data_IF_084332109401
#
_entry.id   IF_084332109401
#
_cell.length_a   1.000
_cell.length_b   1.000
_cell.length_c   1.000
_cell.angle_alpha   90.00
_cell.angle_beta   90.00
_cell.angle_gamma   90.00
#
_symmetry.space_group_name_H-M   'P 1'
#
loop_
_entity.id
_entity.type
_entity.pdbx_description
1 polymer ?
#
# COMPACT_ATOMS: atom_id res chain seq x y z
N UNK A 1 -13.18 19.95 11.19
CA UNK A 1 -12.06 19.48 12.28
C UNK A 1 -11.84 17.95 11.85
N UNK A 2 -10.58 17.81 11.95
CA UNK A 2 -9.61 16.25 11.93
C UNK A 2 -9.98 16.72 13.05
N UNK A 3 -10.82 15.16 14.17
CA UNK A 3 -10.63 15.03 15.47
C UNK A 3 -9.65 13.78 16.04
N UNK A 4 -8.95 13.77 16.48
CA UNK A 4 -7.99 12.80 16.95
C UNK A 4 -8.53 12.09 17.80
N UNK A 5 -9.45 11.15 18.27
CA UNK A 5 -10.05 10.92 19.38
C UNK A 5 -8.91 9.38 19.96
N UNK A 6 -8.69 9.56 21.07
CA UNK A 6 -7.78 8.38 21.94
C UNK A 6 -9.30 7.38 22.32
N UNK A 7 -9.18 6.15 22.33
CA UNK A 7 -10.13 5.51 22.14
C UNK A 7 -10.90 5.15 23.67
N UNK A 8 -9.93 5.80 24.47
CA UNK A 8 -10.25 5.86 26.08
C UNK A 8 -11.61 6.96 26.47
N UNK A 9 -11.53 8.27 25.58
CA UNK A 9 -11.59 9.56 25.87
C UNK A 9 -13.17 9.52 24.97
N UNK A 10 -13.79 8.55 24.53
CA UNK A 10 -14.49 8.88 23.17
C UNK A 10 -16.05 9.13 24.25
N UNK A 11 -15.82 9.40 25.83
CA UNK A 11 -17.39 9.86 26.33
C UNK A 11 -17.17 11.56 26.61
N UNK A 12 -17.33 12.85 26.01
CA UNK A 12 -17.09 13.77 26.26
C UNK A 12 -18.11 14.56 24.71
N UNK A 13 -19.14 14.75 25.29
CA UNK A 13 -20.22 15.60 24.33
C UNK A 13 -19.33 17.31 24.20
N UNK A 14 -18.78 17.39 23.41
CA UNK A 14 -19.12 19.11 23.29
C UNK A 14 -20.12 19.23 22.58
N UNK A 15 -21.38 20.22 22.46
CA UNK A 15 -22.22 20.39 21.94
C UNK A 15 -21.71 21.49 20.92
N UNK A 16 -21.69 20.93 19.56
CA UNK A 16 -21.03 21.42 18.47
C UNK A 16 -22.35 22.18 18.32
N UNK A 17 -21.86 23.56 17.46
CA UNK A 17 -23.04 24.17 17.34
C UNK A 17 -24.50 23.61 16.29
N UNK A 18 -25.32 24.01 16.51
CA UNK A 18 -26.57 23.64 16.08
C UNK A 18 -26.58 23.93 14.61
N UNK A 19 -25.60 23.36 13.35
CA UNK A 19 -25.74 23.43 12.16
C UNK A 19 -27.13 23.58 11.47
N UNK A 20 -27.50 24.06 11.13
CA UNK A 20 -28.62 23.70 10.03
C UNK A 20 -28.73 23.13 8.65
N UNK A 21 -29.40 22.00 9.32
CA UNK A 21 -29.07 21.31 7.91
C UNK A 21 -29.72 21.27 6.79
N UNK A 22 -29.21 20.89 5.77
CA UNK A 22 -29.38 21.47 4.61
C UNK A 22 -28.92 20.59 3.71
N UNK A 23 -30.04 20.10 2.05
CA UNK A 23 -29.59 19.01 1.42
C UNK A 23 -28.16 19.40 0.39
N UNK A 24 -27.78 18.34 0.79
CA UNK A 24 -26.47 18.27 -0.45
C UNK A 24 -26.03 18.81 -1.99
N UNK A 25 -25.51 19.67 -1.32
CA UNK A 25 -25.28 20.16 -3.19
C UNK A 25 -23.97 19.34 -3.82
N UNK A 26 -24.27 19.66 -4.89
CA UNK A 26 -22.92 19.45 -5.95
C UNK A 26 -21.68 20.62 -5.54
N UNK A 27 -21.47 21.62 -4.76
CA UNK A 27 -20.47 22.28 -4.75
C UNK A 27 -20.28 21.57 -3.34
N UNK A 28 -20.93 20.65 -2.51
CA UNK A 28 -20.22 20.43 -1.50
C UNK A 28 -18.97 19.32 -2.05
N UNK A 29 -19.51 18.30 -3.15
CA UNK A 29 -18.49 17.87 -3.55
C UNK A 29 -16.89 17.90 -2.88
N UNK A 30 -16.71 19.20 -4.01
CA UNK A 30 -15.46 20.47 -3.68
C UNK A 30 -15.10 20.63 -2.21
N UNK A 31 -16.27 20.38 -1.06
CA UNK A 31 -15.64 20.68 0.42
C UNK A 31 -14.90 19.07 0.88
N UNK A 32 -15.43 18.16 0.56
CA UNK A 32 -14.69 17.02 1.07
C UNK A 32 -13.39 16.94 0.52
N UNK A 33 -12.81 16.46 2.05
CA UNK A 33 -11.46 16.06 1.85
C UNK A 33 -11.21 14.57 2.54
N UNK A 34 -10.24 14.22 1.75
CA UNK A 34 -9.85 13.03 1.73
C UNK A 34 -8.65 12.63 3.31
N UNK A 35 -8.67 11.73 3.86
CA UNK A 35 -7.31 11.01 4.52
C UNK A 35 -7.59 10.03 3.81
N UNK A 36 -5.96 9.20 3.92
CA UNK A 36 -5.60 8.32 3.31
C UNK A 36 -4.16 8.01 4.24
N UNK A 37 -3.97 7.09 3.85
CA UNK A 37 -2.42 6.14 4.81
C UNK A 37 -1.97 6.66 5.09
N UNK A 38 -2.77 6.23 6.58
CA UNK A 38 -2.22 6.14 8.10
C UNK A 38 -1.08 5.69 8.63
N UNK A 39 0.14 6.53 8.88
CA UNK A 39 1.18 5.37 9.16
C UNK A 39 2.22 6.24 10.48
N UNK A 40 1.51 5.68 11.95
CA UNK A 40 2.14 5.58 13.27
C UNK A 40 3.98 5.72 13.25
N UNK A 41 4.40 6.43 13.83
CA UNK A 41 5.55 6.40 14.22
C UNK A 41 5.98 5.36 15.06
N UNK A 42 7.43 4.81 14.98
CA UNK A 42 7.70 3.63 15.44
C UNK A 42 8.18 3.84 16.87
N UNK A 43 7.89 4.69 17.39
CA UNK A 43 7.86 5.23 18.70
C UNK A 43 6.32 5.56 19.70
N UNK A 44 5.38 5.34 18.63
CA UNK A 44 3.51 5.53 19.02
C UNK A 44 3.62 7.08 19.12
N UNK A 45 3.63 7.72 18.80
CA UNK A 45 3.64 9.40 19.23
C UNK A 45 3.82 10.27 18.20
N UNK A 46 3.75 9.85 16.90
CA UNK A 46 3.53 11.02 15.64
C UNK A 46 2.59 9.80 14.65
N UNK A 47 1.37 10.61 13.92
CA UNK A 47 1.07 9.91 12.99
C UNK A 47 1.24 10.79 11.60
N UNK A 48 1.68 10.20 10.08
CA UNK A 48 1.76 10.81 9.25
C UNK A 48 0.88 9.93 8.63
N UNK A 49 -0.31 11.13 7.68
CA UNK A 49 -1.05 10.87 6.90
C UNK A 49 -1.16 11.62 5.86
N UNK A 50 -2.00 11.41 4.53
CA UNK A 50 -1.91 12.23 3.49
C UNK A 50 -3.41 12.83 3.64
N UNK A 51 -3.56 13.94 3.94
CA UNK A 51 -4.63 14.70 3.21
C UNK A 51 -4.88 15.66 1.68
N UNK A 52 -5.69 15.08 1.01
CA UNK A 52 -6.43 15.56 0.13
C UNK A 52 -7.26 15.95 -0.61
N UNK A 53 -7.44 17.41 -1.37
CA UNK A 53 -8.43 18.23 -1.46
C UNK A 53 -8.46 18.66 -2.99
N UNK A 54 -9.94 18.89 -3.45
CA UNK A 54 -10.41 19.45 -4.71
C UNK A 54 -9.60 20.89 -5.19
N UNK A 55 -9.15 21.25 -5.86
CA UNK A 55 -9.24 22.49 -6.78
C UNK A 55 -10.11 22.73 -7.77
N UNK A 56 -11.41 23.16 -7.78
CA UNK A 56 -11.90 23.39 -8.81
C UNK A 56 -11.13 24.24 -10.20
N UNK A 57 -10.97 25.34 -9.64
CA UNK A 57 -10.09 26.14 -10.44
C UNK A 57 -8.94 25.52 -11.47
N UNK A 58 -8.16 24.86 -11.01
CA UNK A 58 -7.20 24.06 -11.78
C UNK A 58 -7.30 22.59 -11.92
N UNK A 59 -9.05 22.51 -11.76
CA UNK A 59 -9.69 20.86 -12.32
C UNK A 59 -9.01 19.57 -11.94
N UNK A 60 -8.07 19.42 -10.56
CA UNK A 60 -7.51 18.56 -10.45
C UNK A 60 -7.84 18.12 -8.80
N UNK A 61 -6.62 17.53 -8.04
CA UNK A 61 -6.14 17.35 -6.74
C UNK A 61 -5.01 17.50 -6.34
N UNK A 62 -4.75 18.51 -5.45
CA UNK A 62 -3.72 18.72 -4.02
C UNK A 62 -3.68 17.43 -2.97
N UNK A 63 -2.60 17.03 -2.76
CA UNK A 63 -2.67 16.69 -1.71
C UNK A 63 -0.95 16.72 -0.60
N UNK A 64 -1.27 16.97 0.51
CA UNK A 64 -0.01 16.88 1.07
C UNK A 64 0.09 16.40 2.33
N UNK A 65 1.46 15.60 2.78
CA UNK A 65 1.20 15.00 4.26
C UNK A 65 1.16 15.95 5.32
N UNK A 66 0.34 15.13 6.06
CA UNK A 66 -0.28 16.04 7.67
C UNK A 66 0.52 14.71 8.72
N UNK A 67 1.16 15.69 9.73
CA UNK A 67 1.77 14.87 11.20
C UNK A 67 0.66 15.16 11.94
N UNK A 68 0.29 14.31 12.91
CA UNK A 68 -0.39 14.64 14.29
C UNK A 68 0.66 14.26 15.34
N UNK A 69 0.30 14.58 16.41
CA UNK A 69 0.96 14.77 17.64
C UNK A 69 0.15 13.66 18.35
N UNK A 70 0.34 12.57 18.80
CA UNK A 70 -0.54 11.40 19.37
C UNK A 70 -1.13 12.07 20.86
N UNK A 71 -0.19 12.63 21.55
CA UNK A 71 -0.86 13.53 22.68
C UNK A 71 -1.28 14.60 23.15
N UNK A 72 -0.84 15.53 22.55
CA UNK A 72 -1.40 16.56 21.59
C UNK A 72 -2.99 17.27 21.11
N UNK A 73 -2.99 15.87 20.06
CA UNK A 73 -3.74 15.96 18.99
C UNK A 73 -3.59 17.07 18.30
N UNK A 74 -2.26 17.70 17.96
CA UNK A 74 -2.08 18.88 17.39
C UNK A 74 -1.73 18.41 16.08
N UNK A 75 -2.47 18.93 14.64
CA UNK A 75 -2.09 18.63 13.12
C UNK A 75 -1.27 19.76 12.94
N UNK A 76 -0.41 19.33 12.27
CA UNK A 76 0.73 20.10 11.71
C UNK A 76 1.29 19.55 9.93
N UNK A 77 1.31 20.35 9.06
CA UNK A 77 0.88 20.20 7.35
C UNK A 77 2.76 19.84 7.46
N UNK A 78 2.72 19.03 6.95
CA UNK A 78 4.70 19.01 7.04
C UNK A 78 5.23 18.98 5.51
N UNK A 79 4.34 19.18 4.22
CA UNK A 79 4.49 19.43 3.00
C UNK A 79 3.45 20.38 2.75
N UNK A 80 4.15 20.87 1.93
CA UNK A 80 3.26 22.38 0.97
C UNK A 80 4.03 22.72 -0.46
N UNK A 81 2.85 22.08 -1.22
CA UNK A 81 3.31 21.60 -2.48
C UNK A 81 2.27 22.14 -3.45
N UNK A 82 2.88 22.54 -4.66
CA UNK A 82 1.42 22.77 -5.56
C UNK A 82 0.68 21.36 -6.53
N UNK A 83 1.51 20.35 -6.04
CA UNK A 83 0.82 18.50 -6.86
C UNK A 83 0.47 17.69 -5.34
N UNK A 84 0.87 16.83 -5.93
CA UNK A 84 0.00 15.56 -5.08
C UNK A 84 1.51 14.80 -3.99
N UNK A 85 1.07 14.67 -3.07
CA UNK A 85 2.03 13.68 -1.76
C UNK A 85 1.58 12.61 -1.15
N UNK A 86 1.66 11.33 -0.90
CA UNK A 86 0.64 10.52 -0.31
C UNK A 86 1.63 9.14 -0.07
N UNK A 87 1.53 8.15 0.38
CA UNK A 87 1.63 7.29 0.76
C UNK A 87 2.79 7.03 2.28
N UNK A 88 2.79 7.76 3.07
CA UNK A 88 4.13 8.16 4.08
C UNK A 88 4.20 7.00 4.38
N UNK A 89 5.66 6.50 4.97
CA UNK A 89 6.49 5.78 5.69
C UNK A 89 7.35 6.01 6.29
N UNK A 90 7.33 6.01 7.73
CA UNK A 90 8.53 6.37 8.65
C UNK A 90 9.62 5.10 8.33
N UNK A 91 10.74 6.24 8.71
CA UNK A 91 12.02 5.28 8.82
C UNK A 91 12.04 4.19 10.16
N UNK A 92 12.64 2.57 10.26
CA UNK A 92 12.39 2.31 11.51
C UNK A 92 12.96 3.09 12.76
N UNK A 93 13.97 3.61 12.47
CA UNK A 93 14.58 4.72 13.18
C UNK A 93 13.81 5.65 13.59
N UNK A 94 12.29 6.14 13.25
CA UNK A 94 11.61 7.47 13.76
C UNK A 94 12.46 8.87 13.12
N UNK A 95 13.48 8.87 12.06
CA UNK A 95 14.11 10.05 11.93
C UNK A 95 13.56 10.67 10.46
N UNK A 96 12.64 9.79 9.67
CA UNK A 96 12.83 10.46 8.50
C UNK A 96 11.54 9.70 7.75
N UNK A 97 10.42 10.68 6.95
CA UNK A 97 9.63 10.12 6.45
C UNK A 97 9.67 9.84 4.57
N UNK A 98 9.76 8.82 4.38
CA UNK A 98 9.53 8.60 2.36
C UNK A 98 8.12 8.51 2.19
N UNK A 99 8.06 9.03 0.92
CA UNK A 99 6.84 9.22 0.35
C UNK A 99 6.83 9.50 -0.83
N UNK A 100 5.98 9.50 -1.75
CA UNK A 100 5.41 9.64 -3.17
C UNK A 100 5.35 11.46 -3.01
N UNK A 101 6.24 12.18 -3.88
CA UNK A 101 6.05 13.03 -4.09
C UNK A 101 5.77 13.39 -6.01
N UNK A 102 5.49 14.53 -6.47
CA UNK A 102 5.64 15.43 -7.61
C UNK A 102 6.28 16.89 -7.44
N UNK A 103 7.00 17.15 -7.01
CA UNK A 103 7.48 18.63 -7.42
C UNK A 103 8.59 18.74 -8.59
N UNK A 104 9.20 20.41 -8.72
CA UNK A 104 9.83 20.84 -9.79
C UNK A 104 9.69 19.61 -10.67
N UNK A 105 8.57 19.13 -11.30
CA UNK A 105 8.75 18.39 -12.61
C UNK A 105 9.43 17.20 -12.65
N UNK A 106 9.50 16.66 -11.61
CA UNK A 106 10.08 15.48 -10.76
C UNK A 106 9.13 14.79 -10.08
N UNK A 107 8.39 13.25 -10.25
CA UNK A 107 7.75 12.85 -9.71
C UNK A 107 8.81 11.32 -9.36
N UNK A 108 8.61 10.79 -8.29
CA UNK A 108 9.20 9.89 -7.64
C UNK A 108 9.34 9.51 -6.42
N UNK A 109 10.45 9.11 -5.46
CA UNK A 109 10.88 9.06 -4.15
C UNK A 109 10.92 9.95 -3.27
N UNK A 110 10.39 10.46 -2.47
CA UNK A 110 11.17 11.93 -1.79
C UNK A 110 11.16 11.61 0.04
N UNK A 111 12.43 11.97 0.30
CA UNK A 111 12.51 11.62 2.05
C UNK A 111 12.61 13.22 2.89
N UNK A 112 11.97 13.18 4.14
CA UNK A 112 12.26 14.33 4.65
C UNK A 112 12.37 14.31 6.15
N UNK A 113 13.21 14.84 6.95
CA UNK A 113 13.08 14.81 8.39
C UNK A 113 12.17 14.71 9.32
N UNK A 114 11.88 13.57 10.11
CA UNK A 114 10.72 13.43 11.00
C UNK A 114 9.86 14.93 11.74
N UNK A 115 10.97 15.76 11.84
CA UNK A 115 11.00 16.74 13.22
C UNK A 115 10.68 17.75 12.37
N UNK A 116 10.64 17.91 10.85
CA UNK A 116 10.30 18.68 9.69
C UNK A 116 11.51 19.14 9.07
N UNK A 117 11.36 19.93 8.20
CA UNK A 117 12.42 20.64 6.95
C UNK A 117 11.95 20.53 5.56
N UNK A 118 12.85 20.46 4.74
CA UNK A 118 12.39 20.46 3.57
C UNK A 118 12.87 19.13 3.26
N UNK A 119 12.15 18.53 2.28
CA UNK A 119 11.94 17.52 1.09
C UNK A 119 13.18 17.29 0.18
N UNK A 120 13.98 16.03 0.25
CA UNK A 120 14.61 15.48 -0.75
C UNK A 120 14.61 14.66 -1.78
N UNK A 121 14.58 14.86 -3.26
CA UNK A 121 14.71 13.64 -3.71
C UNK A 121 15.51 12.18 -3.60
N UNK A 122 15.07 10.89 -2.88
CA UNK A 122 15.61 10.61 -3.07
C UNK A 122 15.76 9.25 -4.48
N UNK A 123 14.51 9.70 -5.11
CA UNK A 123 14.69 8.66 -6.80
C UNK A 123 13.99 9.64 -7.21
N UNK A 124 14.19 10.14 -8.53
CA UNK A 124 13.46 10.32 -9.75
C UNK A 124 13.58 10.42 -10.82
N UNK A 125 13.47 8.96 -11.44
CA UNK A 125 14.18 8.06 -12.61
C UNK A 125 12.90 8.48 -13.21
N UNK A 126 12.61 8.36 -14.82
CA UNK A 126 11.66 8.81 -15.48
C UNK A 126 11.29 6.79 -15.85
N UNK A 127 10.16 6.76 -15.26
CA UNK A 127 8.83 5.26 -15.04
C UNK A 127 7.96 5.82 -14.45
N UNK A 128 7.57 4.04 -13.74
CA UNK A 128 6.13 3.89 -12.88
C UNK A 128 6.92 3.45 -11.60
N UNK A 129 6.50 4.35 -10.48
CA UNK A 129 7.09 3.78 -9.09
C UNK A 129 5.53 2.89 -8.36
N UNK A 130 6.03 2.23 -7.92
CA UNK A 130 5.16 1.10 -7.33
C UNK A 130 4.84 0.88 -5.95
N UNK A 131 4.84 -0.25 -5.14
CA UNK A 131 4.88 -0.12 -3.72
C UNK A 131 6.56 -0.08 -3.30
N UNK A 132 6.49 0.37 -1.72
CA UNK A 132 8.37 0.63 -1.80
C UNK A 132 8.36 0.25 0.32
N UNK A 133 8.99 -0.67 1.00
CA UNK A 133 9.37 -0.55 1.62
C UNK A 133 10.85 -0.35 2.34
N UNK A 134 10.74 0.15 3.76
CA UNK A 134 12.07 -0.09 4.37
C UNK A 134 12.76 -1.29 4.66
N UNK A 135 14.33 -1.20 4.34
CA UNK A 135 14.72 -2.69 5.58
C UNK A 135 14.88 -2.23 6.51
N UNK A 136 15.07 -3.47 7.31
CA UNK A 136 14.68 -3.23 8.99
C UNK A 136 15.69 -2.30 9.99
N UNK A 137 16.91 -2.37 9.41
CA UNK A 137 17.82 -1.50 9.74
C UNK A 137 17.84 -0.03 9.30
N UNK A 138 17.29 0.39 8.36
CA UNK A 138 16.69 1.69 8.22
C UNK A 138 17.45 2.31 6.83
N UNK A 139 19.02 1.80 6.09
CA UNK A 139 19.85 2.42 5.73
C UNK A 139 19.36 1.98 3.72
N UNK A 140 18.27 1.24 3.42
CA UNK A 140 17.59 0.85 2.22
C UNK A 140 16.19 1.35 2.20
N UNK A 141 15.83 1.46 0.64
CA UNK A 141 14.45 1.18 0.40
C UNK A 141 14.70 -0.06 -0.66
N UNK A 142 13.63 -1.16 -0.45
CA UNK A 142 13.23 -1.66 -1.42
C UNK A 142 12.04 -1.15 -2.30
N UNK A 143 11.39 -1.21 -3.80
CA UNK A 143 10.67 -1.19 -4.31
C UNK A 143 10.33 -1.22 -5.50
N UNK A 144 8.99 -1.08 -6.45
CA UNK A 144 9.34 -1.59 -7.47
C UNK A 144 8.94 -1.25 -8.46
N UNK A 145 10.04 -1.05 -9.36
CA UNK A 145 10.10 -0.01 -10.49
C UNK A 145 9.85 -0.28 -12.06
N UNK A 146 8.92 0.03 -12.58
CA UNK A 146 8.77 -0.28 -13.94
C UNK A 146 9.56 0.82 -15.05
N UNK A 147 10.52 0.83 -15.38
CA UNK A 147 11.60 1.73 -16.27
C UNK A 147 10.79 2.66 -17.44
N UNK A 148 10.41 3.56 -18.14
CA UNK A 148 9.93 4.16 -19.23
C UNK A 148 10.75 3.79 -20.37
N UNK A 149 10.35 3.07 -21.32
CA UNK A 149 11.24 3.07 -22.41
C UNK A 149 12.31 4.34 -22.56
N UNK A 150 13.17 4.00 -23.54
CA UNK A 150 14.23 5.08 -23.97
C UNK A 150 14.32 4.58 -25.87
N UNK A 151 14.29 5.79 -26.83
CA UNK A 151 13.08 6.80 -26.65
C UNK A 151 11.24 6.71 -25.70
N UNK A 152 10.80 7.41 -25.25
CA UNK A 152 9.43 7.22 -24.61
C UNK A 152 8.85 7.34 -25.49
N UNK A 153 7.61 6.14 -26.07
CA UNK A 153 6.83 6.95 -27.10
C UNK A 153 5.86 7.79 -27.18
N UNK A 154 5.83 8.70 -28.27
CA UNK A 154 5.05 9.49 -28.44
C UNK A 154 3.75 9.85 -27.77
N UNK A 155 3.26 8.88 -27.43
CA UNK A 155 1.65 8.28 -26.68
C UNK A 155 1.95 9.68 -25.15
N UNK A 156 3.61 9.21 -24.94
CA UNK A 156 3.59 10.22 -23.41
C UNK A 156 4.21 11.54 -23.32
N UNK A 157 4.08 11.81 -24.93
CA UNK A 157 4.75 13.27 -25.07
C UNK A 157 3.64 14.38 -25.05
N UNK A 158 3.52 15.10 -24.14
CA UNK A 158 2.63 15.86 -23.30
C UNK A 158 1.34 16.25 -23.22
N UNK A 159 1.02 16.44 -22.25
CA UNK A 159 -0.13 17.20 -21.79
C UNK A 159 0.25 18.62 -22.55
N UNK A 160 0.99 19.19 -22.91
CA UNK A 160 1.28 20.54 -23.51
C UNK A 160 0.12 20.87 -24.76
N UNK A 161 -0.37 21.93 -24.64
CA UNK A 161 -1.66 21.90 -25.48
C UNK A 161 -1.05 22.52 -27.00
N UNK A 162 0.17 22.65 -26.56
CA UNK A 162 0.75 23.51 -27.89
C UNK A 162 1.46 22.45 -28.75
N UNK A 163 1.75 20.99 -28.64
CA UNK A 163 2.14 19.72 -29.39
C UNK A 163 1.44 19.73 -30.23
N UNK A 164 1.95 19.68 -31.53
CA UNK A 164 1.33 19.14 -32.75
C UNK A 164 1.35 17.72 -33.08
N UNK A 165 1.31 16.97 -33.15
CA UNK A 165 1.88 15.94 -33.64
C UNK A 165 1.54 15.57 -35.20
N UNK A 166 2.84 15.19 -35.79
CA UNK A 166 2.85 14.65 -37.28
C UNK A 166 2.52 13.25 -37.68
N UNK A 167 2.43 12.80 -39.08
CA UNK A 167 2.27 11.68 -39.09
C UNK A 167 3.43 10.57 -38.78
N UNK A 168 4.98 10.79 -38.83
CA UNK A 168 6.07 10.38 -38.30
C UNK A 168 6.01 10.07 -36.70
N UNK A 169 4.97 10.90 -36.41
CA UNK A 169 5.02 11.01 -34.52
C UNK A 169 3.57 10.19 -34.10
N UNK A 170 2.95 9.29 -35.18
CA UNK A 170 1.57 8.47 -34.97
C UNK A 170 2.40 7.29 -34.72
N UNK A 171 3.24 6.75 -33.60
CA UNK A 171 3.89 5.41 -33.60
C UNK A 171 2.27 4.57 -33.65
N UNK A 172 2.42 3.64 -34.33
CA UNK A 172 1.33 2.44 -34.18
C UNK A 172 2.02 1.09 -33.74
N UNK A 173 1.36 0.51 -32.60
CA UNK A 173 1.67 0.01 -31.63
C UNK A 173 1.20 -1.40 -32.55
N UNK A 174 2.32 -2.33 -32.98
CA UNK A 174 1.27 -3.66 -33.23
C UNK A 174 0.92 -4.97 -32.11
N UNK A 175 -0.14 -4.60 -31.62
CA UNK A 175 -0.61 -5.40 -30.36
C UNK A 175 -0.89 -6.89 -30.19
N UNK A 176 -0.53 -7.74 -30.47
CA UNK A 176 -0.15 -9.21 -30.68
C UNK A 176 -1.15 -10.08 -29.56
N UNK A 177 -1.35 -9.59 -28.28
CA UNK A 177 -1.42 -10.01 -27.41
C UNK A 177 -2.48 -9.61 -26.52
N UNK A 178 -3.59 -10.35 -26.07
CA UNK A 178 -4.82 -9.70 -25.13
C UNK A 178 -4.63 -10.18 -23.98
N UNK A 179 -4.79 -9.43 -23.09
CA UNK A 179 -5.56 -8.16 -22.70
C UNK A 179 -4.33 -7.34 -23.29
N UNK A 180 -4.31 -6.16 -23.73
CA UNK A 180 -3.32 -5.32 -24.46
C UNK A 180 -3.46 -4.17 -23.86
N UNK A 181 -4.93 -3.92 -22.92
CA UNK A 181 -4.84 -2.77 -22.24
C UNK A 181 -5.46 -2.80 -20.79
N UNK A 182 -5.17 -1.79 -19.82
CA UNK A 182 -6.01 -2.62 -18.21
C UNK A 182 -7.14 -1.46 -17.91
N UNK A 183 -8.30 -1.57 -17.88
CA UNK A 183 -9.50 -0.73 -17.40
C UNK A 183 -8.99 0.58 -17.24
N UNK A 184 -7.95 0.64 -16.53
CA UNK A 184 -7.85 2.40 -16.78
C UNK A 184 -7.39 2.82 -17.58
N UNK A 185 -6.85 2.44 -18.78
CA UNK A 185 -6.50 3.04 -19.87
C UNK A 185 -5.19 2.55 -20.13
N UNK A 186 -3.89 1.84 -19.45
CA UNK A 186 -2.62 2.05 -19.76
C UNK A 186 -2.63 0.78 -20.79
N UNK A 187 -1.43 0.70 -21.63
CA UNK A 187 -1.32 0.13 -22.20
C UNK A 187 -0.49 -1.26 -21.54
N UNK A 188 -0.64 -2.49 -22.21
CA UNK A 188 0.10 -3.31 -21.56
C UNK A 188 1.34 -3.84 -22.67
N UNK A 189 2.54 -2.34 -22.50
CA UNK A 189 3.66 -2.53 -23.56
C UNK A 189 4.96 -3.72 -23.40
N UNK A 190 4.43 -4.50 -22.29
CA UNK A 190 5.99 -5.79 -21.97
C UNK A 190 5.90 -5.51 -20.91
N UNK A 191 6.66 -4.28 -20.71
CA UNK A 191 7.31 -3.72 -18.84
C UNK A 191 6.64 -4.14 -18.23
N UNK A 192 8.02 -4.65 -17.37
CA UNK A 192 7.62 -5.38 -16.11
C UNK A 192 7.86 -4.32 -14.73
N UNK A 193 7.33 -4.79 -13.67
CA UNK A 193 7.75 -3.87 -12.43
C UNK A 193 8.71 -4.83 -12.17
N UNK A 194 9.95 -3.96 -11.70
CA UNK A 194 10.84 -5.15 -11.19
C UNK A 194 10.89 -4.28 -9.70
N UNK A 195 11.83 -5.25 -8.67
CA UNK A 195 11.92 -4.62 -7.26
C UNK A 195 13.56 -4.38 -8.07
N UNK A 196 13.46 -3.16 -7.25
CA UNK A 196 15.24 -2.41 -6.89
C UNK A 196 15.24 -2.21 -5.78
N UNK A 197 16.40 -1.84 -5.28
CA UNK A 197 17.28 -1.54 -3.84
C UNK A 197 18.16 -0.45 -3.84
N UNK A 198 17.65 0.81 -3.03
CA UNK A 198 18.37 1.96 -3.22
C UNK A 198 19.21 2.31 -1.60
N UNK A 199 20.24 2.59 -1.66
CA UNK A 199 20.87 2.97 -0.29
C UNK A 199 20.50 4.23 -0.19
N UNK A 200 20.15 4.79 1.27
CA UNK A 200 19.51 5.93 1.08
C UNK A 200 20.27 7.01 1.61
N UNK A 201 21.97 6.31 2.06
CA UNK A 201 22.65 7.54 2.25
C UNK A 201 23.32 8.07 1.06
N UNK A 202 23.85 6.74 0.04
CA UNK A 202 24.27 7.06 -1.18
C UNK A 202 23.49 7.27 -2.54
N UNK A 203 22.08 6.79 -2.07
CA UNK A 203 21.33 7.21 -3.45
C UNK A 203 21.71 6.03 -4.48
N UNK A 204 22.63 5.27 -3.87
CA UNK A 204 23.09 4.23 -5.16
C UNK A 204 21.62 3.24 -5.28
N UNK A 205 20.81 2.67 -6.71
CA UNK A 205 20.12 2.41 -7.22
C UNK A 205 20.59 1.05 -7.83
N UNK A 206 20.26 -0.13 -7.51
CA UNK A 206 20.63 -1.42 -7.70
C UNK A 206 19.08 -2.44 -8.07
N UNK A 207 19.35 -2.49 -9.33
CA UNK A 207 17.72 -3.37 -9.93
C UNK A 207 18.28 -5.12 -9.60
N UNK A 208 17.38 -5.53 -8.62
CA UNK A 208 17.64 -7.37 -8.03
C UNK A 208 16.58 -8.12 -9.10
N UNK A 209 15.69 -7.54 -9.63
CA UNK A 209 15.18 -8.46 -10.88
C UNK A 209 14.87 -8.77 -12.33
N UNK A 210 14.97 -9.28 -12.75
CA UNK A 210 15.06 -8.80 -14.38
C UNK A 210 14.41 -9.76 -15.36
N UNK A 211 13.77 -10.84 -14.86
CA UNK A 211 12.81 -11.61 -15.52
C UNK A 211 11.40 -11.35 -15.93
N UNK A 212 10.91 -11.78 -17.57
CA UNK A 212 10.13 -10.93 -17.73
C UNK A 212 8.47 -11.45 -17.21
N UNK A 213 8.33 -11.13 -15.95
CA UNK A 213 7.40 -10.76 -14.78
C UNK A 213 6.96 -9.57 -14.11
N UNK A 214 6.23 -9.32 -13.40
CA UNK A 214 5.82 -8.31 -12.85
C UNK A 214 6.08 -8.85 -11.21
N UNK A 215 6.79 -8.27 -10.54
CA UNK A 215 6.96 -9.05 -8.65
C UNK A 215 6.19 -6.96 -8.29
N UNK A 216 5.46 -7.55 -7.23
CA UNK A 216 5.14 -6.67 -6.20
C UNK A 216 5.09 -7.12 -4.82
N UNK A 217 3.64 -6.71 -3.74
CA UNK A 217 3.88 -7.02 -2.80
C UNK A 217 4.96 -7.19 -1.95
N UNK A 218 6.26 -6.21 -1.48
CA UNK A 218 7.33 -6.56 -0.93
C UNK A 218 7.42 -6.59 0.60
N UNK A 219 8.10 -7.74 1.43
CA UNK A 219 8.22 -7.66 2.62
C UNK A 219 9.65 -7.78 3.30
N UNK A 220 10.47 -7.10 3.64
CA UNK A 220 11.69 -7.79 4.18
C UNK A 220 11.59 -8.76 5.39
N UNK A 221 12.60 -9.72 5.49
CA UNK A 221 12.56 -10.63 6.79
C UNK A 221 13.24 -9.98 7.74
N UNK A 222 12.57 -10.22 9.13
CA UNK A 222 13.18 -9.46 10.29
C UNK A 222 14.44 -8.99 10.48
N UNK A 223 15.11 -9.81 9.99
CA UNK A 223 16.80 -9.58 9.93
C UNK A 223 17.28 -8.66 8.72
N UNK A 224 16.40 -8.52 8.01
CA UNK A 224 17.05 -7.62 6.31
C UNK A 224 17.56 -8.75 5.44
N UNK A 225 17.69 -9.95 5.67
CA UNK A 225 19.05 -10.55 4.88
C UNK A 225 17.92 -11.12 3.40
N UNK A 226 16.53 -11.68 3.57
CA UNK A 226 15.67 -11.98 2.77
C UNK A 226 14.60 -11.08 2.48
N UNK A 227 14.08 -10.37 1.19
CA UNK A 227 12.65 -9.89 0.87
C UNK A 227 12.08 -10.89 0.23
N UNK A 228 10.40 -11.13 0.69
CA UNK A 228 9.52 -11.60 0.03
C UNK A 228 9.04 -10.76 -0.53
N UNK A 229 8.22 -11.50 -1.70
CA UNK A 229 7.67 -10.39 -2.94
C UNK A 229 6.57 -11.71 -3.33
N UNK A 230 5.62 -10.85 -4.15
CA UNK A 230 4.45 -12.23 -5.20
C UNK A 230 4.91 -11.40 -6.36
N UNK A 231 4.88 -12.76 -7.37
CA UNK A 231 5.10 -12.77 -8.93
C UNK A 231 4.38 -13.50 -9.80
N UNK A 232 3.83 -13.68 -10.68
CA UNK A 232 3.09 -14.68 -11.48
C UNK A 232 4.15 -14.93 -12.65
N UNK A 233 4.52 -16.45 -12.42
CA UNK A 233 5.63 -16.75 -13.15
C UNK A 233 5.08 -17.86 -13.53
N UNK A 234 4.01 -18.39 -14.34
CA UNK A 234 2.65 -19.02 -14.65
C UNK A 234 3.02 -19.36 -16.63
N UNK A 235 2.91 -19.94 -16.82
CA UNK A 235 3.10 -20.03 -18.30
C UNK A 235 2.29 -19.04 -19.33
N UNK A 236 0.82 -18.90 -18.72
CA UNK A 236 0.07 -17.93 -19.47
C UNK A 236 -0.77 -16.90 -18.25
N UNK A 237 0.19 -15.89 -18.13
CA UNK A 237 0.14 -15.53 -16.80
C UNK A 237 -1.17 -14.37 -16.85
N UNK A 238 -1.60 -14.24 -18.40
CA UNK A 238 -2.95 -12.94 -18.46
C UNK A 238 -4.00 -14.07 -18.32
N UNK A 239 -3.65 -15.65 -18.62
CA UNK A 239 -4.84 -16.36 -18.91
C UNK A 239 -4.93 -17.08 -17.00
N UNK A 240 -4.30 -16.95 -16.61
CA UNK A 240 -3.68 -17.47 -15.22
C UNK A 240 -3.22 -16.36 -14.10
N UNK A 241 -3.96 -15.20 -14.16
CA UNK A 241 -4.20 -13.99 -13.46
C UNK A 241 -3.80 -14.27 -11.84
N UNK A 242 -4.49 -15.23 -11.11
CA UNK A 242 -4.84 -14.86 -9.81
C UNK A 242 -3.80 -16.30 -9.77
N UNK A 243 -2.66 -16.48 -10.61
CA UNK A 243 -1.25 -17.45 -9.94
C UNK A 243 0.14 -16.97 -9.53
N UNK A 244 -0.60 -15.69 -8.38
CA UNK A 244 1.08 -15.02 -7.95
C UNK A 244 1.06 -15.99 -6.73
N UNK A 245 2.78 -16.40 -7.10
CA UNK A 245 3.09 -16.96 -5.99
C UNK A 245 4.15 -16.31 -5.07
N UNK A 246 4.60 -16.86 -3.52
CA UNK A 246 5.36 -16.14 -3.03
C UNK A 246 6.79 -16.52 -3.40
N UNK A 247 7.74 -15.42 -3.66
CA UNK A 247 9.13 -16.03 -3.98
C UNK A 247 9.68 -14.75 -2.68
N UNK A 248 11.37 -15.68 -2.34
CA UNK A 248 11.96 -15.15 -1.67
C UNK A 248 13.49 -14.89 -2.56
N UNK A 249 13.83 -13.75 -1.76
CA UNK A 249 14.96 -12.94 -2.50
C UNK A 249 16.19 -12.87 -1.92
N UNK A 250 17.26 -13.14 -2.24
CA UNK A 250 18.50 -12.78 -0.77
C UNK A 250 19.02 -11.58 -1.51
N UNK A 251 18.83 -9.99 -1.25
CA UNK A 251 19.12 -8.92 -2.33
C UNK A 251 20.69 -8.93 -2.28
N UNK A 252 21.91 -10.18 -1.48
CA UNK A 252 23.20 -9.69 -1.51
C UNK A 252 23.43 -10.48 -3.01
N UNK A 253 22.89 -11.78 -3.10
CA UNK A 253 23.29 -12.54 -4.24
C UNK A 253 22.57 -12.33 -5.25
N UNK A 254 20.99 -11.45 -5.27
CA UNK A 254 20.26 -11.76 -6.02
C UNK A 254 19.36 -13.23 -6.56
N UNK A 255 19.48 -13.78 -4.96
CA UNK A 255 19.02 -15.65 -5.90
C UNK A 255 17.87 -15.58 -5.37
N UNK A 256 17.21 -15.90 -6.20
CA UNK A 256 15.58 -15.87 -6.56
C UNK A 256 14.73 -17.79 -5.71
N UNK A 257 14.24 -17.48 -4.54
CA UNK A 257 13.64 -19.33 -4.85
C UNK A 257 12.09 -19.08 -4.42
N UNK A 258 11.63 -19.84 -5.03
CA UNK A 258 10.03 -20.18 -5.13
C UNK A 258 9.72 -20.22 -3.66
N UNK A 259 8.82 -20.11 -3.02
CA UNK A 259 8.14 -20.47 -1.56
C UNK A 259 6.79 -21.30 -1.65
N UNK A 260 5.73 -20.46 -2.49
CA UNK A 260 4.78 -21.36 -2.98
C UNK A 260 4.58 -22.48 -3.95
N UNK A 261 4.01 -22.96 -3.98
CA UNK A 261 3.58 -24.14 -5.46
C UNK A 261 2.10 -24.70 -5.87
N UNK A 262 1.17 -23.76 -5.02
CA UNK A 262 -0.24 -24.18 -5.21
C UNK A 262 -0.99 -22.92 -5.90
N UNK A 263 -1.97 -23.47 -6.49
CA UNK A 263 -2.55 -22.71 -7.72
C UNK A 263 -3.55 -21.82 -6.51
N UNK A 264 -4.16 -20.44 -6.89
CA UNK A 264 -4.69 -19.39 -6.70
C UNK A 264 -3.79 -18.02 -5.67
N UNK A 265 -4.44 -17.13 -5.74
CA UNK A 265 -3.76 -15.79 -5.28
C UNK A 265 -3.15 -16.00 -4.11
N UNK A 266 -2.09 -14.86 -4.23
CA UNK A 266 -1.07 -15.03 -2.98
C UNK A 266 -0.44 -13.44 -2.95
N UNK A 267 -1.24 -12.59 -2.03
CA UNK A 267 -0.70 -11.43 -1.78
C UNK A 267 -0.28 -10.90 -0.53
N UNK A 268 -0.16 -9.56 -0.33
CA UNK A 268 0.58 -9.14 1.22
C UNK A 268 1.32 -10.17 1.72
N UNK A 269 2.38 -10.61 1.56
CA UNK A 269 3.35 -11.29 2.67
C UNK A 269 4.19 -10.55 3.54
N UNK A 270 4.00 -11.86 4.97
CA UNK A 270 4.29 -10.84 6.14
C UNK A 270 4.81 -11.87 6.98
N UNK A 271 6.24 -11.50 6.91
CA UNK A 271 7.30 -12.65 7.95
C UNK A 271 6.68 -12.65 9.18
N UNK A 272 7.04 -13.69 9.79
CA UNK A 272 6.91 -13.76 11.44
C UNK A 272 8.28 -12.86 11.87
N UNK A 273 7.89 -12.74 13.30
CA UNK A 273 9.11 -12.20 14.13
C UNK A 273 10.26 -13.00 13.91
N UNK A 274 10.08 -13.94 13.91
CA UNK A 274 11.89 -14.85 14.39
C UNK A 274 12.22 -15.21 13.05
N UNK A 275 10.92 -14.58 11.92
CA UNK A 275 11.67 -15.15 10.41
C UNK A 275 11.26 -16.54 10.03
N UNK A 276 10.45 -17.56 10.55
CA UNK A 276 10.27 -18.89 10.59
C UNK A 276 9.28 -19.07 9.77
N UNK A 277 8.54 -18.22 9.40
CA UNK A 277 7.12 -18.05 8.77
C UNK A 277 6.79 -16.82 8.14
N UNK A 278 6.02 -17.18 6.46
CA UNK A 278 5.91 -16.44 6.34
C UNK A 278 4.35 -16.38 6.11
N UNK A 279 3.42 -15.11 6.09
CA UNK A 279 1.63 -15.40 6.25
C UNK A 279 1.73 -14.52 4.78
N UNK A 280 -0.09 -14.95 4.36
CA UNK A 280 -0.17 -14.06 3.19
C UNK A 280 -1.95 -14.75 2.96
N UNK A 281 -2.44 -13.73 2.38
CA UNK A 281 -3.51 -13.23 1.80
C UNK A 281 -4.16 -14.15 0.74
N UNK A 282 -4.86 -15.30 0.73
CA UNK A 282 -4.99 -16.19 -0.46
C UNK A 282 -6.23 -16.89 -0.12
N UNK A 283 -6.48 -17.62 -1.56
CA UNK A 283 -6.86 -18.98 -1.73
C UNK A 283 -6.78 -20.12 -2.27
N UNK A 284 -7.05 -21.73 -2.04
CA UNK A 284 -6.77 -22.52 -2.96
C UNK A 284 -7.50 -22.84 -3.73
N UNK A 285 -8.59 -21.61 -4.16
CA UNK A 285 -9.20 -21.85 -5.64
C UNK A 285 -10.14 -23.57 -5.97
N UNK A 286 -10.91 -23.45 -4.09
CA UNK A 286 -11.43 -25.52 -4.33
C UNK A 286 -12.40 -25.18 -5.77
N UNK A 287 -13.32 -24.01 -6.05
CA UNK A 287 -13.83 -24.04 -7.00
C UNK A 287 -13.18 -23.78 -8.94
N UNK A 288 -12.19 -24.07 -8.87
CA UNK A 288 -11.38 -23.85 -9.97
C UNK A 288 -10.62 -22.72 -10.25
N UNK A 289 -10.02 -22.19 -11.30
CA UNK A 289 -9.47 -20.63 -11.77
C UNK A 289 -10.26 -19.94 -12.04
N UNK A 290 -10.30 -19.06 -11.41
CA UNK A 290 -11.65 -17.71 -10.89
C UNK A 290 -12.64 -17.92 -10.48
N UNK A 291 -12.84 -19.03 -9.61
CA UNK A 291 -13.60 -19.20 -8.83
C UNK A 291 -13.97 -18.65 -7.76
N UNK A 292 -15.13 -18.36 -7.18
CA UNK A 292 -15.36 -17.57 -6.40
C UNK A 292 -15.14 -17.66 -4.79
N UNK A 293 -14.57 -17.18 -4.29
CA UNK A 293 -13.47 -17.97 -2.90
C UNK A 293 -13.08 -16.59 -2.18
N UNK A 294 -13.50 -16.75 -1.39
CA UNK A 294 -12.91 -15.58 0.07
C UNK A 294 -11.71 -15.69 0.73
N UNK A 295 -11.03 -14.36 0.70
CA UNK A 295 -9.55 -14.64 0.61
C UNK A 295 -9.46 -14.57 2.11
N UNK A 296 -8.34 -15.48 2.68
CA UNK A 296 -8.08 -15.91 3.72
C UNK A 296 -6.67 -16.03 3.96
N UNK A 297 -5.98 -15.81 5.56
CA UNK A 297 -4.62 -16.07 5.60
C UNK A 297 -4.29 -17.47 5.82
N UNK A 298 -3.05 -17.89 5.01
CA UNK A 298 -2.32 -18.77 4.94
C UNK A 298 -0.81 -18.47 5.85
N UNK A 299 -0.61 -19.37 6.48
CA UNK A 299 1.14 -19.78 6.72
C UNK A 299 2.01 -20.50 6.09
N UNK A 300 3.53 -20.24 5.80
CA UNK A 300 3.88 -21.00 5.32
C UNK A 300 5.53 -20.82 5.88
N UNK A 301 6.16 -22.06 6.27
CA UNK A 301 7.59 -22.10 6.41
C UNK A 301 7.97 -21.32 5.77
N UNK A 302 8.94 -20.16 5.83
CA UNK A 302 10.31 -19.24 4.93
C UNK A 302 11.04 -20.09 3.95
N UNK A 303 11.41 -21.16 4.48
CA UNK A 303 11.81 -22.20 3.45
C UNK A 303 11.10 -22.91 2.22
N UNK A 304 9.51 -22.96 2.45
CA UNK A 304 8.86 -23.50 1.43
C UNK A 304 8.06 -24.59 2.13
N UNK A 305 6.98 -25.18 1.61
CA UNK A 305 6.39 -26.35 1.59
C UNK A 305 4.92 -26.31 1.94
N UNK A 306 4.15 -27.08 2.44
CA UNK A 306 2.36 -26.80 2.68
C UNK A 306 2.35 -25.59 3.23
N UNK A 307 1.25 -25.13 2.72
CA UNK A 307 0.39 -23.38 3.60
C UNK A 307 -0.44 -24.10 4.47
N UNK A 308 -0.69 -23.67 5.57
CA UNK A 308 -1.68 -23.81 6.78
C UNK A 308 -2.49 -22.35 6.69
N UNK A 309 -3.91 -22.59 7.08
CA UNK A 309 -4.78 -22.00 7.16
C UNK A 309 -5.19 -21.63 8.50
N UNK A 310 -4.75 -20.34 8.77
CA UNK A 310 -4.96 -19.59 10.01
C UNK A 310 -6.09 -19.12 10.49
N UNK A 311 -6.74 -18.94 9.79
CA UNK A 311 -8.08 -18.31 9.54
C UNK A 311 -9.36 -19.25 9.33
N UNK A 312 -9.28 -20.21 10.66
CA UNK A 312 -10.43 -21.20 10.79
C UNK A 312 -11.74 -20.56 10.82
N UNK A 313 -13.31 -21.51 10.54
CA UNK A 313 -14.28 -21.58 10.71
C UNK A 313 -14.79 -19.40 10.57
N UNK A 314 -13.35 -19.18 9.42
CA UNK A 314 -14.23 -17.41 9.42
C UNK A 314 -15.34 -17.51 8.27
N UNK A 315 -15.81 -16.37 8.43
CA UNK A 315 -16.67 -16.08 7.28
C UNK A 315 -16.79 -14.93 6.90
N UNK A 316 -15.71 -14.03 6.98
CA UNK A 316 -15.18 -12.99 6.02
C UNK A 316 -14.31 -13.10 5.00
N UNK A 317 -14.56 -11.87 4.58
CA UNK A 317 -13.38 -11.67 3.57
C UNK A 317 -12.36 -11.08 4.08
N UNK A 318 -10.82 -11.45 3.92
CA UNK A 318 -9.76 -10.19 4.63
C UNK A 318 -9.05 -9.54 3.59
N UNK A 319 -9.42 -8.17 3.66
CA UNK A 319 -9.10 -7.24 3.16
C UNK A 319 -10.71 -6.60 3.16
N UNK A 320 -10.32 -5.45 2.90
CA UNK A 320 -11.74 -4.13 3.02
C UNK A 320 -12.43 -4.40 1.35
N UNK A 321 -13.50 -4.74 1.14
CA UNK A 321 -14.36 -4.98 -0.21
C UNK A 321 -15.43 -3.66 0.17
N UNK A 322 -15.49 -2.62 1.16
CA UNK A 322 -16.50 -1.53 1.37
C UNK A 322 -16.07 -0.60 0.25
N UNK A 323 -17.50 -0.42 -0.51
CA UNK A 323 -17.54 0.79 -1.58
C UNK A 323 -18.29 2.11 -0.50
N UNK A 324 -17.46 2.86 -1.14
CA UNK A 324 -17.40 4.49 -0.96
C UNK A 324 -16.61 5.18 -1.98
N UNK A 325 -16.69 6.51 -1.79
CA UNK A 325 -16.55 7.30 -2.96
C UNK A 325 -15.73 8.70 -1.58
N UNK A 326 -15.62 8.43 -0.54
CA UNK A 326 -15.64 9.37 0.48
C UNK A 326 -13.78 9.21 1.06
N UNK A 327 -13.35 7.68 0.51
CA UNK A 327 -11.67 7.91 0.39
C UNK A 327 -10.56 7.50 -0.54
N UNK A 328 -9.78 7.41 -1.15
CA UNK A 328 -9.26 6.75 -2.19
C UNK A 328 -8.97 5.22 -2.23
N UNK A 329 -9.55 4.66 -3.08
CA UNK A 329 -8.82 3.42 -2.94
C UNK A 329 -7.13 2.67 -3.28
N UNK A 330 -6.71 2.61 -2.15
CA UNK A 330 -5.47 2.23 -2.09
C UNK A 330 -4.79 0.85 -2.15
N UNK A 331 -5.46 -0.05 -1.08
CA UNK A 331 -5.18 -1.57 -1.21
C UNK A 331 -6.66 -2.52 -0.96
N UNK A 332 -6.44 -3.49 -1.31
CA UNK A 332 -7.72 -4.15 -0.56
C UNK A 332 -7.21 -5.20 0.47
N UNK A 333 -5.87 -5.70 0.13
CA UNK A 333 -5.57 -6.17 1.48
C UNK A 333 -4.09 -5.74 1.63
N UNK A 334 -4.28 -5.22 2.93
CA UNK A 334 -3.14 -4.22 3.75
C UNK A 334 -2.12 -5.92 4.76
N UNK A 335 -0.74 -5.37 4.64
CA UNK A 335 0.16 -6.37 5.20
C UNK A 335 -0.45 -6.25 6.59
N UNK A 336 -0.42 -7.81 7.25
CA UNK A 336 -0.96 -7.90 8.48
C UNK A 336 0.24 -7.55 9.57
N UNK A 337 -0.04 -7.28 10.40
CA UNK A 337 0.77 -7.03 11.92
C UNK A 337 0.71 -7.88 12.63
N UNK A 338 1.95 -8.04 13.61
CA UNK A 338 1.91 -8.47 14.99
C UNK A 338 1.95 -7.48 15.78
N UNK A 339 1.03 -7.75 16.93
CA UNK A 339 0.87 -6.83 17.65
C UNK A 339 1.52 -7.21 19.10
N UNK A 340 1.87 -6.48 20.08
CA UNK A 340 3.24 -6.66 20.98
C UNK A 340 3.02 -8.62 21.88
N UNK A 341 4.24 -9.17 21.62
CA UNK A 341 4.19 -10.16 21.94
C UNK A 341 4.44 -11.25 20.63
N UNK A 342 3.62 -11.17 19.68
CA UNK A 342 3.57 -11.60 17.99
C UNK A 342 3.26 -13.01 18.13
N UNK A 343 2.24 -13.70 19.42
CA UNK A 343 1.37 -14.65 19.32
C UNK A 343 0.17 -14.58 18.27
N UNK A 344 0.11 -13.50 18.52
CA UNK A 344 -1.26 -13.43 17.22
C UNK A 344 -1.28 -12.73 16.08
N UNK A 345 -1.89 -12.38 15.39
CA UNK A 345 -2.14 -11.72 14.16
C UNK A 345 -3.32 -10.96 13.54
N UNK A 346 -3.03 -9.38 13.58
CA UNK A 346 -3.90 -8.53 13.42
C UNK A 346 -4.38 -8.23 12.29
N UNK A 347 -5.53 -8.05 11.34
CA UNK A 347 -5.68 -7.98 9.66
C UNK A 347 -7.16 -7.33 9.79
N UNK A 348 -7.36 -6.37 8.90
CA UNK A 348 -8.70 -6.03 8.57
C UNK A 348 -9.55 -7.10 7.51
N UNK A 349 -10.60 -7.39 7.44
CA UNK A 349 -11.42 -7.80 6.88
C UNK A 349 -12.73 -7.33 6.96
N UNK A 350 -13.56 -7.62 5.72
CA UNK A 350 -15.19 -7.31 5.20
C UNK A 350 -15.60 -8.66 5.98
N UNK A 351 -16.64 -8.17 6.65
CA UNK A 351 -17.73 -8.99 6.93
C UNK A 351 -19.57 -8.35 7.28
N UNK A 352 -20.37 -8.96 6.82
CA UNK A 352 -21.49 -7.86 7.14
C UNK A 352 -22.19 -6.84 6.45
N UNK A 353 -21.18 -6.28 5.55
CA UNK A 353 -21.13 -4.94 4.97
C UNK A 353 -20.62 -3.89 5.66
N UNK A 354 -19.78 -4.16 7.03
CA UNK A 354 -18.46 -2.93 7.35
C UNK A 354 -17.14 -4.00 7.17
N UNK A 355 -16.34 -3.03 7.13
CA UNK A 355 -15.01 -3.65 7.56
C UNK A 355 -14.09 -3.18 8.77
N UNK A 356 -13.64 -4.18 9.24
CA UNK A 356 -13.20 -4.36 10.93
C UNK A 356 -11.72 -4.65 10.95
N UNK A 357 -11.42 -4.55 12.48
CA UNK A 357 -10.33 -5.40 12.66
C UNK A 357 -10.23 -6.65 13.08
N UNK A 358 -9.85 -7.98 13.19
CA UNK A 358 -9.72 -8.93 13.50
C UNK A 358 -8.00 -9.60 14.01
N UNK A 359 -8.58 -10.00 15.03
CA UNK A 359 -7.24 -10.76 15.89
C UNK A 359 -7.46 -12.17 15.51
N UNK A 360 -6.21 -13.09 15.35
CA UNK A 360 -6.26 -14.60 15.02
C UNK A 360 -4.92 -14.70 15.50
N UNK A 361 -5.21 -16.34 16.76
CA UNK A 361 -4.03 -16.67 16.77
C UNK A 361 -2.77 -16.84 15.40
N UNK A 362 -1.03 -16.72 16.23
CA UNK A 362 -0.24 -16.85 14.91
C UNK A 362 -0.26 -18.40 14.30
N UNK A 363 -1.03 -18.88 15.08
CA UNK A 363 -0.98 -20.70 14.98
C UNK A 363 -2.07 -21.30 14.26
N UNK A 364 -2.73 -20.25 14.57
CA UNK A 364 -4.12 -20.64 13.43
C UNK A 364 -5.71 -20.75 14.58
N UNK A 365 -6.25 -20.45 14.24
CA UNK A 365 -7.62 -20.44 15.37
C UNK A 365 -9.04 -19.66 14.62
N UNK A 366 -10.48 -19.71 14.99
CA UNK A 366 -11.23 -19.00 14.59
C UNK A 366 -10.87 -16.88 14.98
N UNK A 367 -10.96 -16.38 14.02
CA UNK A 367 -10.58 -14.91 14.28
C UNK A 367 -11.83 -14.32 14.82
N UNK A 368 -10.90 -13.75 15.43
CA UNK A 368 -11.98 -12.70 16.47
C UNK A 368 -12.26 -10.72 16.20
N UNK A 369 -13.22 -10.50 16.19
CA UNK A 369 -13.21 -9.27 16.10
C UNK A 369 -12.91 -8.15 17.41
N UNK A 370 -12.15 -7.37 17.17
CA UNK A 370 -11.56 -6.51 18.24
C UNK A 370 -12.00 -4.93 18.35
N UNK A 371 -13.14 -4.97 17.40
CA UNK A 371 -13.74 -3.08 17.80
C UNK A 371 -15.20 -3.72 17.81
N UNK A 372 -15.96 -2.80 18.18
CA UNK A 372 -17.48 -3.07 18.08
C UNK A 372 -18.26 -1.54 17.05
N UNK A 373 -19.67 -1.84 16.78
CA UNK A 373 -20.52 -1.09 16.06
C UNK A 373 -20.50 -1.69 14.33
N UNK A 374 -20.39 -0.26 13.39
CA UNK A 374 -20.74 -0.96 12.06
C UNK A 374 -20.20 0.02 11.53
N UNK A 375 -18.73 0.08 10.92
CA UNK A 375 -18.00 0.85 10.56
C UNK A 375 -17.32 0.62 9.29
N UNK A 376 -16.35 1.18 8.71
CA UNK A 376 -15.53 0.82 7.59
C UNK A 376 -13.97 0.97 8.62
N UNK A 377 -13.12 0.17 8.49
CA UNK A 377 -11.52 0.17 8.56
C UNK A 377 -10.98 0.49 7.27
N UNK A 378 -10.50 1.42 6.78
CA UNK A 378 -10.27 1.84 5.99
C UNK A 378 -8.72 1.41 5.57
N UNK A 379 -7.44 1.81 6.62
CA UNK A 379 -6.62 1.52 6.30
C UNK A 379 -5.72 1.47 8.20
N UNK A 380 -5.17 0.99 8.33
CA UNK A 380 -4.09 0.70 9.56
C UNK A 380 -3.03 0.56 9.84
N UNK A 381 -1.76 1.13 10.43
CA UNK A 381 -0.66 1.03 10.44
C UNK A 381 -0.24 0.78 12.72
N UNK A 382 0.60 -0.09 12.70
CA UNK A 382 1.41 0.22 14.01
C UNK A 382 2.75 0.45 14.37
N UNK A 383 2.48 0.63 15.21
CA UNK A 383 4.43 0.95 16.03
C UNK A 383 4.91 0.22 16.18
N UNK A 384 6.02 0.16 16.26
CA UNK A 384 7.38 -1.00 15.99
C UNK A 384 6.94 -1.90 17.40
N UNK A 385 6.80 -1.40 17.91
CA UNK A 385 6.88 -2.18 19.42
C UNK A 385 4.83 -3.32 19.07
N UNK A 386 4.24 -2.74 18.37
CA UNK A 386 2.97 -3.27 18.47
C UNK A 386 2.37 -2.92 19.52
N UNK A 387 2.26 -2.12 20.15
CA UNK A 387 1.50 -1.96 21.17
C UNK A 387 0.13 -0.52 20.57
N UNK A 388 0.71 0.58 19.98
CA UNK A 388 -0.43 1.67 18.91
C UNK A 388 -0.34 1.16 17.87
N UNK A 389 -1.61 2.11 17.65
CA UNK A 389 -1.84 1.70 15.99
C UNK A 389 -2.55 2.96 15.71
N UNK A 390 -2.48 3.50 14.44
CA UNK A 390 -3.10 4.27 13.64
C UNK A 390 -4.11 3.78 12.87
N UNK A 391 -5.55 4.45 12.93
CA UNK A 391 -6.85 3.61 12.34
C UNK A 391 -7.22 4.87 11.50
N UNK A 392 -7.73 4.78 10.04
CA UNK A 392 -8.45 5.27 9.33
C UNK A 392 -9.92 4.49 9.05
N UNK A 393 -10.74 5.38 10.31
CA UNK A 393 -12.44 4.62 10.59
C UNK A 393 -13.65 5.71 9.62
N UNK A 394 -14.12 5.17 8.73
CA UNK A 394 -15.50 5.59 8.26
C UNK A 394 -16.63 5.02 8.76
N UNK A 395 -16.95 6.13 9.22
CA UNK A 395 -18.80 5.75 9.70
C UNK A 395 -19.82 5.47 9.13
N UNK A 396 -20.59 4.42 8.82
CA UNK A 396 -21.64 4.42 8.20
C UNK A 396 -22.82 5.63 8.25
N UNK A 397 -23.90 6.32 8.01
CA UNK A 397 -24.24 7.63 8.17
C UNK A 397 -26.05 6.41 8.30
#
# INVERSE_FOLDING_TARGET
MIEITREAEAKGSEVSPKVEKRDIQIDDLFRIKFLNSPEISPDGRKIAFTYKWTDLKENTYYSSLYVADVESGVVTPFTRGEKQDSRPRWSPDGKSILFRGDRDKKKGLWILPADGGEAGPLMTDKGALGEYVWSPDGKKVAFTFREAPDPIPLRHISNDPEYKATDEDRPYEILEKVPFKTTGGELLTGLRFHIYLLDVETGKKEQLTQEDFDDGSLAFSPDGRALAFCSNRSEDPIRDYEHNDIYVLDPGTRKVRKVTNHWGPKNAPTWSPDGRFIYFAGHRAPRGKGGPEDVRIYRIPSGGGEPVLITQDFQGYVGNLIVGDTREFDVIVEPFVFPKGGDSLLFSASHEGGCFLYEVPRDGGKPVRIEEGQHEIAACSVDRQGENMAVLRGDFL
#
